data_IF_551778540692
#
_entry.id   IF_551778540692
#
_cell.length_a   1.000
_cell.length_b   1.000
_cell.length_c   1.000
_cell.angle_alpha   90.00
_cell.angle_beta   90.00
_cell.angle_gamma   90.00
#
_symmetry.space_group_name_H-M   'P 1'
#
loop_
_entity.id
_entity.type
_entity.pdbx_description
1 polymer ?
#
# COMPACT_ATOMS: atom_id res chain seq x y z
N UNK A 1 16.44 6.54 -20.52
CA UNK A 1 15.33 7.26 -19.55
C UNK A 1 15.50 8.64 -19.04
N UNK A 2 14.30 8.95 -19.77
CA UNK A 2 14.25 10.84 -20.17
C UNK A 2 13.72 10.90 -18.35
N UNK A 3 14.16 12.46 -17.82
CA UNK A 3 13.82 12.96 -16.62
C UNK A 3 12.09 12.99 -16.14
N UNK A 4 11.28 12.64 -17.60
CA UNK A 4 10.11 12.83 -17.22
C UNK A 4 9.33 11.88 -17.35
N UNK A 5 10.01 10.54 -17.63
CA UNK A 5 9.72 9.06 -16.89
C UNK A 5 10.16 8.65 -15.69
N UNK A 6 11.09 8.80 -15.11
CA UNK A 6 11.48 9.12 -13.80
C UNK A 6 10.20 9.91 -12.74
N UNK A 7 9.64 10.82 -13.09
CA UNK A 7 8.67 11.94 -12.34
C UNK A 7 7.42 10.85 -13.12
N UNK A 8 6.95 10.71 -13.62
CA UNK A 8 6.09 9.74 -14.21
C UNK A 8 5.64 8.53 -13.65
N UNK A 9 6.63 7.89 -13.26
CA UNK A 9 6.86 6.59 -11.83
C UNK A 9 7.00 7.02 -10.41
N UNK A 10 7.62 8.30 -10.33
CA UNK A 10 7.87 8.55 -8.65
C UNK A 10 5.72 9.09 -8.51
N UNK A 11 5.18 9.72 -9.28
CA UNK A 11 3.80 9.88 -9.28
C UNK A 11 2.71 8.58 -9.44
N UNK A 12 3.00 7.30 -10.06
CA UNK A 12 2.33 6.23 -9.92
C UNK A 12 2.99 5.71 -8.36
N UNK A 13 3.57 5.70 -8.15
CA UNK A 13 4.43 5.23 -6.95
C UNK A 13 3.76 6.30 -5.40
N UNK A 14 3.20 7.62 -5.32
CA UNK A 14 2.77 8.45 -4.82
C UNK A 14 1.26 7.64 -4.43
N UNK A 15 0.60 7.66 -5.75
CA UNK A 15 -0.43 6.88 -6.24
C UNK A 15 -0.65 5.59 -5.39
N UNK A 16 0.78 5.20 -5.42
CA UNK A 16 0.17 3.11 -4.82
C UNK A 16 0.13 3.45 -3.59
N UNK A 17 1.24 4.43 -2.87
CA UNK A 17 1.30 4.65 -1.55
C UNK A 17 -0.29 4.94 -1.18
N UNK A 18 -0.57 6.02 -1.54
CA UNK A 18 -1.95 6.06 -0.90
C UNK A 18 -2.83 5.48 -0.78
N UNK A 19 -2.82 4.17 -2.09
CA UNK A 19 -3.98 3.37 -1.97
C UNK A 19 -3.32 2.21 -0.80
N UNK A 20 -2.32 1.98 -0.95
CA UNK A 20 -1.95 0.69 0.23
C UNK A 20 -1.58 1.51 1.65
N UNK A 21 -1.94 2.51 2.08
CA UNK A 21 -2.01 3.38 3.52
C UNK A 21 -3.50 3.05 3.32
N UNK A 22 -4.64 3.06 2.50
CA UNK A 22 -5.97 2.93 2.74
C UNK A 22 -6.41 1.65 3.25
N UNK A 23 -5.64 1.01 2.25
CA UNK A 23 -5.79 -0.66 2.45
C UNK A 23 -5.24 -0.81 4.13
N UNK A 24 -4.32 -0.73 4.77
CA UNK A 24 -3.67 -1.01 6.02
C UNK A 24 -4.58 -0.10 6.98
N UNK A 25 -5.52 0.66 6.62
CA UNK A 25 -6.22 1.36 7.91
C UNK A 25 -7.54 0.70 7.66
N UNK A 26 -7.98 -0.09 6.69
CA UNK A 26 -8.97 -0.97 6.86
C UNK A 26 -8.94 -2.56 7.57
N UNK A 27 -7.45 -2.83 7.72
CA UNK A 27 -7.37 -4.00 8.32
C UNK A 27 -6.87 -3.70 10.30
N UNK A 28 -6.95 -2.44 10.09
CA UNK A 28 -6.96 -2.67 11.52
C UNK A 28 -7.85 -1.97 12.48
N UNK A 29 -9.67 -1.99 11.67
CA UNK A 29 -10.35 -1.81 12.40
C UNK A 29 -11.54 -2.97 11.70
N UNK A 30 -11.24 -3.82 12.23
CA UNK A 30 -12.17 -5.26 11.95
C UNK A 30 -11.91 -6.07 12.80
N UNK A 31 -11.90 -5.64 14.41
CA UNK A 31 -12.52 -7.09 15.21
C UNK A 31 -13.79 -6.10 14.59
N UNK A 32 -14.87 -8.14 14.18
CA UNK A 32 -16.42 -7.55 14.16
C UNK A 32 -16.77 -6.94 15.67
N UNK A 33 -17.51 -6.23 15.45
CA UNK A 33 -18.66 -5.93 16.66
C UNK A 33 -18.96 -7.15 17.49
N UNK A 34 -17.69 -6.79 18.52
CA UNK A 34 -17.74 -8.28 19.63
C UNK A 34 -18.82 -8.59 20.11
N UNK A 35 -18.95 -9.85 20.17
CA UNK A 35 -20.31 -10.98 21.16
C UNK A 35 -20.27 -10.64 21.85
N UNK A 36 -19.25 -10.12 22.56
CA UNK A 36 -18.80 -9.23 24.12
C UNK A 36 -19.20 -7.85 24.53
N UNK A 37 -18.80 -7.49 23.64
CA UNK A 37 -20.02 -6.20 23.85
C UNK A 37 -21.36 -5.74 23.99
N UNK A 38 -21.75 -6.57 22.68
CA UNK A 38 -23.24 -7.05 22.85
C UNK A 38 -23.72 -7.62 24.12
N UNK A 39 -23.02 -8.42 24.58
CA UNK A 39 -23.75 -9.18 25.80
C UNK A 39 -23.00 -8.31 27.13
N UNK A 40 -22.52 -7.28 26.93
CA UNK A 40 -22.35 -6.03 28.08
C UNK A 40 -23.10 -5.02 28.15
N UNK A 41 -23.02 -4.69 26.86
CA UNK A 41 -24.78 -3.51 27.17
C UNK A 41 -25.79 -4.68 27.45
N UNK A 42 -26.48 -5.32 27.93
CA UNK A 42 -27.35 -5.91 29.05
C UNK A 42 -28.71 -6.38 27.86
N UNK A 43 -28.03 -6.61 26.64
CA UNK A 43 -29.40 -7.01 25.28
C UNK A 43 -29.64 -8.44 25.48
N UNK A 44 -29.98 -8.81 26.70
CA UNK A 44 -30.64 -10.19 27.13
C UNK A 44 -32.27 -10.09 26.30
N UNK A 45 -32.21 -10.43 25.54
CA UNK A 45 -33.63 -9.88 24.75
C UNK A 45 -33.78 -11.06 23.68
N UNK A 46 -34.32 -12.19 23.82
CA UNK A 46 -35.66 -12.77 22.94
C UNK A 46 -35.17 -13.48 21.15
N UNK A 47 -34.54 -14.51 21.50
CA UNK A 47 -34.91 -15.30 20.09
C UNK A 47 -35.71 -15.25 19.23
N UNK A 48 -35.53 -15.90 17.74
CA UNK A 48 -35.90 -17.16 17.18
C UNK A 48 -35.79 -16.92 15.87
N UNK A 49 -35.80 -17.61 15.04
CA UNK A 49 -34.93 -17.95 13.79
C UNK A 49 -35.29 -17.38 12.43
N UNK A 50 -34.41 -17.75 11.25
CA UNK A 50 -34.62 -17.15 10.03
C UNK A 50 -33.62 -15.87 10.40
N UNK A 51 -32.71 -16.30 8.98
CA UNK A 51 -32.14 -14.86 8.23
C UNK A 51 -30.60 -14.98 8.66
N UNK A 52 -29.37 -15.33 8.63
CA UNK A 52 -28.59 -14.92 7.99
C UNK A 52 -28.53 -14.18 6.90
N UNK A 53 -28.80 -12.68 7.51
CA UNK A 53 -28.84 -11.43 7.09
C UNK A 53 -27.31 -11.24 7.18
N UNK A 54 -26.35 -11.94 6.04
CA UNK A 54 -24.94 -11.57 5.45
C UNK A 54 -24.81 -10.08 6.16
N UNK A 55 -24.11 -9.23 7.16
CA UNK A 55 -24.24 -8.27 7.26
C UNK A 55 -24.26 -7.44 5.53
N UNK A 56 -25.07 -7.18 4.69
CA UNK A 56 -25.38 -6.04 4.19
C UNK A 56 -25.30 -4.61 4.46
N UNK A 57 -23.65 -4.41 4.94
CA UNK A 57 -22.77 -3.35 5.57
C UNK A 57 -21.45 -3.27 5.43
N UNK A 58 -20.94 -4.33 5.06
CA UNK A 58 -19.24 -4.00 4.70
C UNK A 58 -18.96 -4.80 3.40
N UNK A 59 -19.40 -4.17 2.32
CA UNK A 59 -19.16 -4.33 0.99
C UNK A 59 -18.56 -2.78 1.38
N UNK A 60 -17.71 -2.09 1.72
CA UNK A 60 -16.56 -1.42 1.13
C UNK A 60 -15.76 -1.93 0.51
N UNK A 61 -16.24 -1.34 -0.86
CA UNK A 61 -15.46 -1.81 -2.51
C UNK A 61 -14.70 -1.82 -1.76
N UNK A 62 -13.50 -3.06 -2.09
CA UNK A 62 -11.79 -2.66 -2.21
C UNK A 62 -11.59 -2.16 -2.97
N UNK A 63 -11.39 -0.94 -2.94
CA UNK A 63 -10.46 -0.55 -4.04
C UNK A 63 -9.88 -0.99 -4.72
N UNK A 64 -10.10 -2.15 -5.53
CA UNK A 64 -9.42 -3.09 -6.49
C UNK A 64 -9.19 -2.26 -7.51
N UNK A 65 -7.77 -1.88 -7.46
CA UNK A 65 -7.16 -0.85 -8.45
C UNK A 65 -6.13 -2.14 -9.10
N UNK A 66 -6.29 -3.13 -10.14
CA UNK A 66 -5.51 -3.68 -10.71
C UNK A 66 -3.96 -3.34 -10.94
N UNK A 67 -3.75 -1.66 -11.22
CA UNK A 67 -2.95 -1.21 -11.08
C UNK A 67 -1.61 -1.02 -10.06
N UNK A 68 -2.34 -0.82 -9.17
CA UNK A 68 -1.93 -0.73 -8.34
C UNK A 68 -1.45 -1.82 -7.24
N UNK A 69 -2.59 -3.23 -7.51
CA UNK A 69 -2.04 -4.45 -6.99
C UNK A 69 -0.80 -5.33 -7.81
N UNK A 70 -0.93 -4.49 -8.80
CA UNK A 70 0.10 -5.74 -9.74
C UNK A 70 1.51 -4.69 -9.64
N UNK A 71 1.32 -3.09 -9.87
CA UNK A 71 2.29 -2.73 -9.30
C UNK A 71 2.94 -2.85 -7.47
N UNK A 72 1.94 -3.71 -6.61
CA UNK A 72 2.70 -4.15 -5.68
C UNK A 72 3.27 -5.52 -5.72
N UNK A 73 2.99 -6.25 -6.41
CA UNK A 73 3.37 -7.07 -6.74
C UNK A 73 4.87 -7.13 -7.19
N UNK A 74 4.70 -6.30 -7.76
CA UNK A 74 6.52 -5.89 -8.70
C UNK A 74 7.20 -5.32 -7.91
N UNK A 75 6.80 -4.54 -6.57
CA UNK A 75 7.97 -4.03 -5.39
C UNK A 75 7.66 -4.98 -4.68
N UNK A 76 7.17 -5.82 -4.43
CA UNK A 76 7.43 -6.74 -3.63
C UNK A 76 8.57 -8.29 -4.36
N UNK A 77 8.63 -8.27 -5.97
CA UNK A 77 9.32 -9.36 -5.97
C UNK A 77 11.09 -8.40 -6.29
N UNK A 78 11.14 -7.16 -5.78
CA UNK A 78 12.81 -6.49 -5.43
C UNK A 78 13.55 -6.77 -4.32
N UNK A 79 14.84 -6.78 -4.80
CA UNK A 79 15.69 -7.19 -3.29
C UNK A 79 14.73 -6.76 -2.10
N UNK A 80 15.37 -7.04 -0.95
CA UNK A 80 14.71 -6.90 0.18
C UNK A 80 15.08 -5.27 0.83
N UNK A 81 16.25 -4.61 0.16
CA UNK A 81 16.87 -3.63 0.73
C UNK A 81 16.49 -2.44 0.07
N UNK A 82 16.21 -2.83 -1.65
CA UNK A 82 15.45 -1.62 -2.80
C UNK A 82 13.81 -1.90 -2.43
N UNK A 83 13.04 -3.15 -1.85
CA UNK A 83 11.75 -2.99 -1.82
C UNK A 83 11.54 -2.20 -0.54
N UNK A 84 12.73 -1.85 0.64
CA UNK A 84 12.49 -1.63 1.89
C UNK A 84 13.00 0.28 1.11
N UNK A 85 13.81 -0.04 0.64
CA UNK A 85 13.97 1.72 0.34
C UNK A 85 12.77 2.19 -0.60
N UNK A 86 11.90 1.50 -1.12
CA UNK A 86 10.57 1.94 -1.70
C UNK A 86 9.42 2.13 -0.64
N UNK A 87 9.87 1.44 0.31
CA UNK A 87 8.36 1.64 1.59
C UNK A 87 8.58 2.89 2.07
N UNK A 88 9.70 3.12 2.19
CA UNK A 88 10.56 4.08 3.14
C UNK A 88 9.93 5.11 2.58
N UNK A 89 10.72 5.14 1.05
CA UNK A 89 10.41 6.33 0.62
C UNK A 89 9.04 7.25 -0.09
N UNK A 90 8.05 6.50 0.09
CA UNK A 90 6.72 6.77 -0.39
C UNK A 90 5.69 6.30 1.01
N UNK A 91 5.76 5.55 2.04
CA UNK A 91 4.88 5.56 2.89
C UNK A 91 5.48 6.51 4.34
N UNK A 92 6.65 6.81 4.48
CA UNK A 92 7.17 8.02 5.59
C UNK A 92 7.17 9.40 4.56
N UNK A 93 6.31 9.75 5.60
CA UNK A 93 6.58 11.38 5.52
C UNK A 93 7.50 12.21 5.82
N UNK A 94 8.95 11.45 6.43
CA UNK A 94 10.32 11.97 6.38
C UNK A 94 11.09 12.81 5.28
N UNK A 95 12.12 13.04 6.21
CA UNK A 95 12.99 13.56 4.88
C UNK A 95 14.39 12.23 4.62
N UNK A 96 14.61 12.13 3.55
CA UNK A 96 15.99 10.78 2.77
C UNK A 96 16.78 10.89 3.86
N UNK A 97 17.39 12.21 4.39
CA UNK A 97 18.24 12.07 5.68
C UNK A 97 17.98 11.06 6.67
N UNK A 98 16.61 11.23 7.00
CA UNK A 98 15.97 10.51 8.18
C UNK A 98 15.28 9.60 8.23
N UNK A 99 14.91 8.99 6.65
CA UNK A 99 14.79 7.65 5.50
C UNK A 99 16.53 6.75 5.95
N UNK A 100 17.44 7.42 5.59
CA UNK A 100 18.57 6.88 5.29
C UNK A 100 19.06 6.48 6.55
N UNK A 101 18.87 7.12 7.63
CA UNK A 101 19.43 7.18 9.19
C UNK A 101 18.75 5.67 9.55
N UNK A 102 17.31 5.55 9.22
CA UNK A 102 16.51 4.39 10.00
C UNK A 102 16.58 3.21 9.04
N UNK A 103 17.30 3.35 8.30
CA UNK A 103 17.43 2.15 7.12
C UNK A 103 18.83 1.42 7.61
N UNK A 104 19.97 2.51 8.67
CA UNK A 104 21.35 2.54 9.07
C UNK A 104 21.97 2.66 7.72
N UNK A 105 21.80 3.39 6.51
CA UNK A 105 22.74 3.81 5.26
C UNK A 105 23.20 4.56 5.05
N UNK A 106 23.75 5.31 4.14
CA UNK A 106 24.75 6.70 4.23
C UNK A 106 23.67 7.08 3.50
N UNK A 107 23.07 8.09 3.18
CA UNK A 107 22.05 8.98 2.07
C UNK A 107 22.72 8.59 0.85
N UNK A 108 23.44 8.73 0.49
CA UNK A 108 24.23 8.28 -1.38
C UNK A 108 23.74 7.08 -1.22
N UNK A 109 24.03 5.72 -0.27
CA UNK A 109 23.80 5.23 -0.45
C UNK A 109 21.99 4.87 -0.76
N UNK A 110 21.51 5.31 -0.20
CA UNK A 110 20.37 5.52 0.07
C UNK A 110 19.45 5.67 -1.35
N UNK A 111 19.94 7.12 -2.15
CA UNK A 111 19.35 7.47 -3.20
C UNK A 111 19.69 6.46 -4.65
N UNK A 112 21.03 6.16 -4.35
CA UNK A 112 21.56 5.00 -5.44
C UNK A 112 20.86 3.55 -5.54
N UNK A 113 20.16 3.07 -4.17
CA UNK A 113 19.05 2.52 -4.03
C UNK A 113 17.69 2.34 -4.41
N UNK A 114 17.27 4.09 -4.11
CA UNK A 114 15.69 4.58 -4.76
C UNK A 114 16.04 4.70 -6.40
N UNK A 115 17.29 5.07 -7.00
CA UNK A 115 17.41 5.07 -8.62
C UNK A 115 17.34 3.68 -8.76
N UNK A 116 17.99 2.75 -8.19
CA UNK A 116 18.13 1.60 -8.99
C UNK A 116 16.75 0.85 -8.94
N UNK A 117 15.87 0.77 -7.96
CA UNK A 117 14.77 0.38 -7.59
C UNK A 117 13.53 1.33 -8.81
N UNK A 118 13.89 2.42 -8.84
CA UNK A 118 13.27 3.42 -9.85
C UNK A 118 13.53 2.65 -11.37
N UNK A 119 14.82 2.43 -11.68
CA UNK A 119 14.73 2.01 -12.94
C UNK A 119 14.50 0.13 -13.25
N UNK A 120 14.70 -0.16 -12.40
CA UNK A 120 13.93 -1.80 -11.90
C UNK A 120 12.38 -1.65 -12.50
N UNK A 121 11.74 -0.95 -11.94
CA UNK A 121 10.43 -1.22 -11.64
C UNK A 121 9.93 -0.09 -13.55
N UNK A 122 10.60 0.60 -13.67
CA UNK A 122 10.89 0.97 -14.89
C UNK A 122 10.68 -0.18 -16.24
N UNK A 123 11.82 -0.80 -15.97
CA UNK A 123 12.01 -1.94 -16.75
C UNK A 123 10.95 -3.16 -16.96
N UNK A 124 9.85 -2.85 -16.44
CA UNK A 124 8.54 -3.83 -16.84
C UNK A 124 7.73 -2.92 -17.80
N UNK A 125 7.67 -4.25 -18.54
CA UNK A 125 6.69 -4.09 -20.05
C UNK A 125 5.65 -3.37 -19.73
N UNK A 126 4.78 -3.37 -18.29
CA UNK A 126 3.60 -2.89 -18.09
C UNK A 126 3.72 -1.87 -17.70
N UNK A 127 4.63 -1.52 -16.54
CA UNK A 127 5.23 -0.30 -16.45
C UNK A 127 5.43 1.06 -17.27
N UNK A 128 6.30 0.34 -18.00
CA UNK A 128 6.73 0.83 -19.57
C UNK A 128 5.47 1.52 -20.34
N UNK A 129 4.93 0.95 -20.47
CA UNK A 129 3.74 1.26 -21.48
C UNK A 129 2.82 2.20 -20.76
N UNK A 130 2.76 1.78 -19.64
CA UNK A 130 1.44 2.69 -18.31
C UNK A 130 2.18 4.38 -18.73
N UNK A 131 3.42 4.52 -18.26
CA UNK A 131 4.42 5.76 -18.39
C UNK A 131 4.38 5.99 -19.99
N UNK A 132 4.49 5.57 -20.90
CA UNK A 132 4.36 6.09 -22.31
C UNK A 132 3.19 6.13 -23.03
N UNK A 133 2.25 6.01 -22.07
CA UNK A 133 0.49 6.16 -22.66
C UNK A 133 -0.45 7.78 -21.82
N UNK A 134 0.48 7.75 -20.82
CA UNK A 134 0.29 8.93 -20.05
C UNK A 134 1.03 9.90 -20.47
#
# INVERSE_FOLDING_TARGET
MTKDNLLAVRALLTGWAKWKKNIEITHEYLSPPNLIYRLMSGDVGGGSGFGSVEPLGICQKRQHNPIFYRLDCLIEHLPNRRRETIFCEFLLSCSQKKKAELMSISLKGYERNLNLSLKQILDDDFVKNLVNRA
#
